data_IF_081179162137
#
_entry.id   IF_081179162137
#
_cell.length_a   1.000
_cell.length_b   1.000
_cell.length_c   1.000
_cell.angle_alpha   90.00
_cell.angle_beta   90.00
_cell.angle_gamma   90.00
#
_symmetry.space_group_name_H-M   'P 1'
#
loop_
_entity.id
_entity.type
_entity.pdbx_description
1 polymer ?
#
# COMPACT_ATOMS: atom_id res chain seq x y z
N UNK A 1 -2.55 -15.07 10.58
CA UNK A 1 -2.79 -13.69 11.03
C UNK A 1 -1.27 -14.12 12.28
N UNK A 2 -0.60 -13.18 12.31
CA UNK A 2 0.55 -13.44 12.95
C UNK A 2 0.40 -12.41 14.62
N UNK A 3 0.52 -12.84 15.34
CA UNK A 3 0.56 -12.29 16.77
C UNK A 3 1.81 -12.37 17.29
N UNK A 4 1.59 -11.41 18.18
CA UNK A 4 3.36 -10.90 19.02
C UNK A 4 3.67 -9.43 19.04
N UNK A 5 4.36 -9.39 19.93
CA UNK A 5 4.99 -7.86 20.19
C UNK A 5 6.35 -7.50 19.38
N UNK A 6 6.92 -6.34 18.92
CA UNK A 6 8.11 -6.06 18.22
C UNK A 6 8.94 -6.51 18.77
N UNK A 7 9.91 -7.04 18.01
CA UNK A 7 11.31 -7.74 17.69
C UNK A 7 10.84 -9.38 17.83
N UNK A 8 9.39 -9.97 17.80
CA UNK A 8 9.55 -11.32 17.78
C UNK A 8 9.75 -12.42 16.26
N UNK A 9 10.19 -11.42 15.61
CA UNK A 9 10.55 -12.23 14.30
C UNK A 9 9.43 -12.33 13.11
N UNK A 10 8.54 -11.46 13.46
CA UNK A 10 7.45 -11.22 12.42
C UNK A 10 7.72 -11.37 10.84
N UNK A 11 8.91 -10.21 10.91
CA UNK A 11 9.36 -9.67 9.54
C UNK A 11 10.29 -10.92 9.07
N UNK A 12 11.34 -11.53 9.49
CA UNK A 12 11.96 -12.48 9.31
C UNK A 12 11.21 -13.99 8.39
N UNK A 13 9.86 -14.17 9.29
CA UNK A 13 9.11 -14.95 9.02
C UNK A 13 8.24 -14.83 7.80
N UNK A 14 7.87 -13.64 7.47
CA UNK A 14 7.27 -13.28 6.52
C UNK A 14 7.88 -13.53 5.28
N UNK A 15 8.80 -12.66 5.68
CA UNK A 15 10.31 -12.49 4.39
C UNK A 15 10.79 -13.90 3.95
N UNK A 16 10.89 -14.98 4.94
CA UNK A 16 10.97 -16.32 4.69
C UNK A 16 10.32 -16.92 4.09
N UNK A 17 9.00 -16.72 4.21
CA UNK A 17 7.96 -17.19 3.41
C UNK A 17 7.74 -16.75 1.93
N UNK A 18 7.89 -15.59 1.76
CA UNK A 18 8.23 -15.04 0.42
C UNK A 18 9.18 -15.59 -0.31
N UNK A 19 10.76 -15.69 -0.17
CA UNK A 19 11.89 -15.95 -0.54
C UNK A 19 11.22 -17.82 -1.15
N UNK A 20 10.88 -18.26 0.00
CA UNK A 20 10.45 -19.90 -0.42
C UNK A 20 9.54 -19.56 -1.19
N UNK A 21 8.59 -18.95 -2.15
CA UNK A 21 7.42 -19.08 -2.54
C UNK A 21 8.00 -18.61 -4.04
N UNK A 22 8.91 -17.27 -3.93
CA UNK A 22 9.33 -16.95 -5.17
C UNK A 22 10.43 -18.07 -5.90
N UNK A 23 11.54 -18.53 -4.82
CA UNK A 23 12.11 -20.39 -5.11
C UNK A 23 11.17 -21.06 -5.99
N UNK A 24 9.96 -21.34 -5.41
CA UNK A 24 9.05 -22.25 -6.26
C UNK A 24 8.08 -21.67 -7.35
N UNK A 25 8.65 -20.91 -7.95
CA UNK A 25 8.30 -19.89 -8.99
C UNK A 25 6.75 -19.55 -9.22
N UNK A 26 6.29 -18.95 -7.92
CA UNK A 26 5.57 -18.08 -7.59
C UNK A 26 5.13 -16.42 -7.28
N UNK A 27 4.97 -15.74 -8.07
CA UNK A 27 4.22 -14.69 -7.53
C UNK A 27 3.96 -14.19 -6.11
N UNK A 28 4.72 -13.36 -5.46
CA UNK A 28 4.68 -12.73 -4.41
C UNK A 28 4.41 -11.31 -3.83
N UNK A 29 3.25 -10.94 -3.50
CA UNK A 29 3.40 -9.44 -3.23
C UNK A 29 3.85 -9.24 -1.64
N UNK A 30 5.26 -8.47 -1.55
CA UNK A 30 5.02 -7.67 -0.62
C UNK A 30 4.30 -6.90 0.23
N UNK A 31 3.77 -6.39 1.15
CA UNK A 31 2.95 -5.41 1.84
C UNK A 31 4.18 -4.95 2.84
N UNK A 32 4.77 -3.59 2.66
CA UNK A 32 6.01 -3.14 3.25
C UNK A 32 5.19 -1.95 4.39
N UNK A 33 5.79 -1.66 5.38
CA UNK A 33 5.38 -1.30 6.83
C UNK A 33 6.04 0.15 6.65
N UNK A 34 4.68 1.25 6.62
CA UNK A 34 5.08 2.55 6.57
C UNK A 34 5.73 3.31 7.66
N UNK A 35 5.83 2.54 9.32
CA UNK A 35 6.19 3.00 10.11
C UNK A 35 7.73 2.65 10.69
N UNK A 36 8.35 1.49 9.57
CA UNK A 36 9.49 0.41 9.55
C UNK A 36 9.81 0.29 8.09
N UNK A 37 10.12 1.35 7.19
CA UNK A 37 9.98 0.90 5.71
C UNK A 37 10.69 -0.58 5.03
N UNK A 38 11.71 -0.74 5.99
CA UNK A 38 12.64 -1.79 6.32
C UNK A 38 12.00 -3.00 6.28
N UNK A 39 10.67 -3.24 7.42
CA UNK A 39 9.89 -4.32 7.45
C UNK A 39 8.42 -4.70 6.58
N UNK A 40 8.22 -5.94 7.10
CA UNK A 40 6.69 -6.51 6.10
C UNK A 40 5.93 -5.97 7.61
N UNK A 41 4.33 -5.52 6.83
CA UNK A 41 3.34 -5.92 7.19
C UNK A 41 2.32 -7.25 6.44
N UNK A 42 2.50 -7.92 5.71
CA UNK A 42 2.41 -8.95 5.22
C UNK A 42 3.11 -9.36 3.94
N UNK A 43 2.77 -10.65 2.98
CA UNK A 43 2.69 -11.39 1.88
C UNK A 43 1.93 -11.96 1.76
N UNK A 44 1.60 -11.69 0.10
CA UNK A 44 0.56 -12.39 -0.57
C UNK A 44 0.92 -13.29 -1.64
N UNK A 45 0.57 -14.47 -1.47
CA UNK A 45 0.65 -15.11 -2.80
C UNK A 45 -0.59 -15.55 -3.11
N UNK A 46 -0.86 -15.20 -4.67
CA UNK A 46 -1.91 -14.51 -5.40
C UNK A 46 -2.43 -16.19 -5.65
N UNK A 47 -1.40 -17.03 -6.42
CA UNK A 47 -2.04 -18.13 -6.44
C UNK A 47 -2.15 -19.20 -5.87
N UNK A 48 -1.97 -19.00 -4.71
CA UNK A 48 -2.56 -19.69 -3.16
C UNK A 48 -3.66 -18.85 -3.08
N UNK A 49 -3.76 -18.04 -3.17
CA UNK A 49 -4.89 -17.16 -2.40
C UNK A 49 -4.83 -17.04 -1.32
N UNK A 50 -3.67 -16.72 -0.44
CA UNK A 50 -3.14 -17.03 0.62
C UNK A 50 -1.96 -16.09 1.09
N UNK A 51 -2.78 -15.32 2.15
CA UNK A 51 -2.09 -14.24 3.10
C UNK A 51 -1.41 -14.33 4.21
N UNK A 52 -0.34 -14.21 4.95
CA UNK A 52 0.91 -13.74 6.08
C UNK A 52 0.63 -12.49 6.34
N UNK A 53 0.11 -11.91 7.49
CA UNK A 53 -0.34 -10.04 8.03
C UNK A 53 0.03 -10.21 9.50
N UNK A 54 1.20 -9.20 9.82
CA UNK A 54 1.02 -8.80 11.19
C UNK A 54 0.12 -8.32 11.35
N UNK A 55 -0.86 -9.02 12.37
CA UNK A 55 -2.14 -8.64 13.15
C UNK A 55 -1.84 -7.77 14.30
N UNK A 56 -0.84 -7.42 15.04
CA UNK A 56 -0.36 -6.93 16.00
C UNK A 56 -0.76 -5.00 15.75
N UNK A 57 -0.96 -4.33 16.94
CA UNK A 57 -1.33 -2.88 16.75
C UNK A 57 -0.13 -2.33 16.52
N UNK A 58 -0.27 -1.01 15.66
CA UNK A 58 -1.71 -0.42 15.07
C UNK A 58 -2.59 -0.85 13.98
N UNK A 59 -2.44 -2.07 13.28
CA UNK A 59 -2.50 -3.22 12.51
C UNK A 59 -3.60 -4.14 12.69
N UNK A 60 -4.34 -4.09 13.95
CA UNK A 60 -4.80 -5.13 14.64
C UNK A 60 -5.82 -5.74 13.75
N UNK A 61 -5.66 -6.81 12.94
CA UNK A 61 -6.15 -7.67 12.31
C UNK A 61 -6.74 -8.90 13.11
N UNK A 62 -8.06 -9.19 12.84
CA UNK A 62 -8.99 -10.19 13.43
C UNK A 62 -9.04 -10.66 12.46
N UNK A 63 -9.27 -11.92 12.70
CA UNK A 63 -10.15 -13.19 11.80
C UNK A 63 -11.26 -13.10 11.52
N UNK A 64 -11.86 -13.08 10.22
CA UNK A 64 -13.36 -13.01 9.93
C UNK A 64 -13.91 -14.21 9.66
N UNK A 65 -13.28 -15.37 9.76
CA UNK A 65 -13.80 -16.80 9.57
C UNK A 65 -12.69 -17.57 10.19
N UNK A 66 -12.27 -17.89 12.03
CA UNK A 66 -11.78 -18.18 12.24
C UNK A 66 -11.65 -19.81 12.57
N UNK A 67 -10.82 -20.42 12.35
CA UNK A 67 -10.67 -22.26 11.85
C UNK A 67 -10.72 -22.26 10.88
N UNK A 68 -11.77 -21.61 10.07
CA UNK A 68 -12.66 -22.11 8.42
C UNK A 68 -11.30 -21.91 7.13
N UNK A 69 -11.02 -20.41 7.77
CA UNK A 69 -10.51 -19.89 7.03
C UNK A 69 -9.53 -19.04 6.91
N UNK A 70 -9.13 -18.83 8.32
CA UNK A 70 -8.11 -17.71 9.19
C UNK A 70 -7.43 -18.41 10.00
N UNK A 71 -6.25 -18.43 10.42
CA UNK A 71 -5.77 -18.48 11.51
C UNK A 71 -4.72 -18.12 12.29
N UNK A 72 -4.49 -17.91 13.37
CA UNK A 72 -3.55 -17.10 14.55
C UNK A 72 -1.96 -17.98 14.11
N UNK A 73 -1.11 -17.43 14.11
CA UNK A 73 0.17 -17.99 14.53
C UNK A 73 0.72 -17.09 16.04
N UNK A 74 1.18 -17.34 16.57
CA UNK A 74 1.28 -16.47 17.87
C UNK A 74 3.18 -16.87 18.02
N UNK A 75 3.60 -15.56 17.93
CA UNK A 75 5.02 -15.39 17.82
C UNK A 75 5.20 -15.40 19.32
N UNK A 76 4.08 -14.66 20.18
CA UNK A 76 4.52 -13.89 21.22
C UNK A 76 4.60 -14.91 22.50
N UNK A 77 4.44 -16.13 22.30
CA UNK A 77 4.53 -17.68 23.31
C UNK A 77 6.33 -17.95 23.22
N UNK A 78 7.08 -17.13 22.52
CA UNK A 78 8.61 -17.25 22.25
C UNK A 78 9.33 -16.06 23.05
N UNK A 79 8.45 -15.17 23.79
CA UNK A 79 8.96 -14.53 24.59
C UNK A 79 9.44 -15.01 26.22
N UNK A 80 10.63 -14.08 26.43
CA UNK A 80 10.99 -14.45 27.85
C UNK A 80 9.75 -13.29 28.94
N UNK A 81 9.37 -13.97 29.59
CA UNK A 81 8.01 -13.69 30.00
C UNK A 81 8.63 -13.20 31.44
N UNK A 82 9.71 -13.53 31.97
CA UNK A 82 9.96 -12.90 32.94
C UNK A 82 10.89 -11.12 32.54
N UNK A 83 11.62 -11.55 31.86
CA UNK A 83 12.67 -10.32 31.77
C UNK A 83 11.38 -9.33 30.69
N UNK A 84 10.39 -9.60 29.67
CA UNK A 84 9.85 -8.71 29.25
C UNK A 84 8.77 -7.87 31.25
N UNK A 85 8.27 -8.86 31.59
CA UNK A 85 7.49 -7.89 32.79
C UNK A 85 8.50 -7.05 33.88
N UNK A 86 10.02 -7.38 34.18
CA UNK A 86 10.96 -6.69 34.37
C UNK A 86 11.17 -5.35 33.43
N UNK A 87 10.49 -5.02 32.31
CA UNK A 87 10.76 -4.45 31.77
C UNK A 87 9.47 -3.61 31.27
N UNK A 88 8.65 -3.67 31.96
CA UNK A 88 7.17 -3.45 31.47
C UNK A 88 7.30 -1.78 32.06
N UNK A 89 8.01 -1.34 32.79
CA UNK A 89 7.96 0.35 32.87
C UNK A 89 8.26 0.79 31.86
N UNK A 90 9.59 0.56 31.59
CA UNK A 90 9.93 1.53 30.23
C UNK A 90 9.43 0.84 28.77
N UNK A 91 8.47 -0.29 28.62
CA UNK A 91 7.88 -0.99 27.59
C UNK A 91 6.49 0.15 27.00
N UNK A 92 5.57 0.78 28.12
CA UNK A 92 4.56 1.48 28.69
C UNK A 92 5.08 2.53 28.30
N UNK A 93 6.44 3.70 28.98
CA UNK A 93 6.48 4.62 28.66
C UNK A 93 7.27 4.97 27.16
N UNK A 94 7.70 3.94 26.49
CA UNK A 94 7.93 4.12 25.31
C UNK A 94 6.76 4.00 24.15
N UNK A 95 5.82 3.00 24.42
CA UNK A 95 4.75 2.90 23.95
C UNK A 95 3.83 4.22 23.94
N UNK A 96 3.86 5.18 25.01
CA UNK A 96 3.39 6.11 24.85
C UNK A 96 3.88 7.21 24.01
N UNK A 97 5.15 7.58 24.34
CA UNK A 97 6.29 8.39 23.75
C UNK A 97 5.57 8.08 21.92
N UNK A 98 5.91 6.85 21.80
CA UNK A 98 5.43 6.38 20.10
C UNK A 98 4.29 6.76 19.44
N UNK A 99 2.93 7.05 20.46
CA UNK A 99 2.10 7.18 20.36
C UNK A 99 1.87 8.99 20.21
N UNK A 100 2.24 9.77 21.36
CA UNK A 100 2.54 10.85 21.18
C UNK A 100 3.20 11.51 20.39
N UNK A 101 4.06 10.59 19.67
CA UNK A 101 4.48 11.40 18.61
C UNK A 101 4.05 10.99 16.77
N UNK A 102 3.29 10.10 16.44
CA UNK A 102 2.53 9.68 15.59
C UNK A 102 1.30 10.96 15.65
N UNK A 103 0.77 10.70 17.01
CA UNK A 103 -0.46 11.87 16.83
C UNK A 103 0.10 13.45 16.45
N UNK A 104 1.25 13.71 17.03
CA UNK A 104 2.13 14.93 16.44
C UNK A 104 2.25 14.83 14.87
N UNK A 105 3.07 13.86 14.24
CA UNK A 105 3.20 13.63 12.77
C UNK A 105 1.78 13.98 11.80
N UNK A 106 0.72 13.08 11.89
CA UNK A 106 -0.37 12.98 11.79
C UNK A 106 -1.11 14.47 12.06
N UNK A 107 -1.33 15.43 13.19
CA UNK A 107 -1.69 16.67 12.89
C UNK A 107 -0.50 17.96 11.65
N UNK A 108 0.52 17.20 11.85
CA UNK A 108 1.51 18.55 10.83
C UNK A 108 1.19 17.85 9.45
N UNK A 109 0.62 16.31 8.86
CA UNK A 109 0.68 16.13 8.02
C UNK A 109 -0.90 16.68 7.45
N UNK A 110 -1.73 16.36 8.23
CA UNK A 110 -3.05 17.19 8.15
C UNK A 110 -2.99 18.43 7.48
N UNK A 111 -2.13 19.24 8.52
CA UNK A 111 -2.17 20.63 8.07
C UNK A 111 -1.58 21.14 6.92
N UNK A 112 -0.36 20.15 6.60
CA UNK A 112 0.49 20.56 5.26
C UNK A 112 -0.69 19.76 3.95
N UNK A 113 -1.44 18.99 4.48
CA UNK A 113 -2.82 18.87 3.15
C UNK A 113 -3.61 19.90 2.91
N UNK A 114 -3.96 20.96 4.10
CA UNK A 114 -4.97 21.81 4.16
C UNK A 114 -4.47 23.04 3.08
N UNK A 115 -2.82 23.26 3.56
CA UNK A 115 -2.71 23.80 2.58
C UNK A 115 -2.98 23.78 0.89
N UNK A 116 -2.26 22.48 0.74
CA UNK A 116 -1.97 21.87 -0.90
C UNK A 116 -3.48 21.72 -0.94
N UNK A 117 -4.14 21.31 -0.61
CA UNK A 117 -5.49 21.40 -1.56
C UNK A 117 -6.51 22.91 -2.13
N UNK A 118 -5.75 24.26 -1.18
CA UNK A 118 -5.84 25.29 -1.32
C UNK A 118 -5.33 25.56 -2.79
N UNK A 119 -3.99 25.16 -3.01
CA UNK A 119 -2.94 25.07 -4.32
C UNK A 119 -3.56 24.44 -4.92
N UNK A 120 -4.31 23.54 -4.84
CA UNK A 120 -5.05 22.54 -5.72
C UNK A 120 -6.26 22.98 -6.50
N UNK A 121 -6.96 23.68 -5.17
CA UNK A 121 -8.31 24.47 -5.99
C UNK A 121 -8.23 25.48 -7.02
N UNK A 122 -6.61 26.65 -6.50
CA UNK A 122 -6.90 27.84 -7.41
C UNK A 122 -6.35 27.23 -9.16
N UNK A 123 -5.47 26.06 -8.77
CA UNK A 123 -5.03 25.97 -10.05
C UNK A 123 -5.89 25.14 -11.17
N UNK A 124 -6.97 24.34 -10.38
CA UNK A 124 -8.26 23.72 -11.06
C UNK A 124 -9.29 24.84 -11.66
N UNK A 125 -9.16 26.17 -11.36
CA UNK A 125 -9.81 27.38 -11.77
C UNK A 125 -9.42 27.52 -13.06
N UNK A 126 -7.78 27.53 -13.55
CA UNK A 126 -7.43 27.55 -14.85
C UNK A 126 -7.12 26.83 -15.37
N UNK A 127 -6.75 24.92 -15.24
CA UNK A 127 -6.38 24.11 -15.54
C UNK A 127 -7.48 23.87 -17.02
N UNK A 128 -6.74 23.51 -18.08
CA UNK A 128 -7.74 23.26 -19.08
C UNK A 128 -8.04 21.44 -19.63
N UNK A 129 -9.11 20.88 -18.61
CA UNK A 129 -9.28 20.07 -18.50
C UNK A 129 -10.02 19.08 -19.70
N UNK A 130 -10.11 19.98 -20.31
CA UNK A 130 -11.05 19.57 -21.62
C UNK A 130 -9.89 19.46 -22.97
N UNK A 131 -8.56 19.77 -22.66
CA UNK A 131 -7.54 19.81 -23.49
C UNK A 131 -6.43 18.27 -22.92
N UNK A 132 -6.50 18.33 -21.65
CA UNK A 132 -5.81 17.34 -21.35
C UNK A 132 -6.92 16.23 -21.33
N UNK A 133 -7.65 15.91 -21.12
CA UNK A 133 -8.73 14.85 -21.66
C UNK A 133 -8.74 14.28 -23.10
N UNK A 134 -8.37 14.98 -24.08
CA UNK A 134 -8.08 14.75 -25.17
C UNK A 134 -7.08 13.81 -25.51
N UNK A 135 -6.28 14.55 -24.88
CA UNK A 135 -4.57 13.82 -24.86
C UNK A 135 -4.36 12.46 -24.48
N UNK A 136 -5.57 12.45 -23.26
CA UNK A 136 -5.70 10.56 -22.57
C UNK A 136 -5.91 9.93 -23.01
N UNK A 137 -7.55 10.49 -24.00
CA UNK A 137 -8.06 9.69 -24.98
C UNK A 137 -7.50 8.98 -26.13
N UNK A 138 -6.48 10.47 -26.96
CA UNK A 138 -5.62 9.70 -27.78
C UNK A 138 -4.35 8.60 -27.23
N UNK A 139 -4.31 8.93 -25.99
CA UNK A 139 -3.26 7.76 -25.50
C UNK A 139 -3.85 6.20 -25.50
N UNK A 140 -5.21 6.55 -24.83
CA UNK A 140 -6.23 5.30 -24.69
C UNK A 140 -6.56 4.61 -25.83
N UNK A 141 -7.03 5.41 -27.16
CA UNK A 141 -7.18 4.87 -28.31
C UNK A 141 -6.00 4.17 -28.96
N UNK A 142 -5.13 4.61 -28.59
CA UNK A 142 -3.79 4.10 -28.91
C UNK A 142 -3.44 2.54 -28.36
N UNK A 143 -3.07 2.43 -27.02
CA UNK A 143 -2.77 1.93 -26.05
C UNK A 143 -3.63 0.71 -25.86
N UNK A 144 -4.99 0.97 -25.30
CA UNK A 144 -6.14 0.62 -25.06
C UNK A 144 -6.96 -0.13 -26.51
N UNK A 145 -6.39 -1.13 -27.08
CA UNK A 145 -7.31 -2.08 -28.00
C UNK A 145 -8.41 -3.05 -27.37
N UNK A 146 -9.59 -2.76 -28.02
CA UNK A 146 -10.32 -2.90 -27.13
C UNK A 146 -10.25 -4.49 -27.83
N UNK A 147 -10.68 -5.72 -26.41
CA UNK A 147 -10.30 -7.07 -26.53
C UNK A 147 -11.69 -8.16 -26.02
N UNK A 148 -12.97 -7.18 -25.98
CA UNK A 148 -13.81 -7.67 -25.57
C UNK A 148 -15.08 -6.92 -25.02
N UNK A 149 -15.75 -7.61 -24.12
CA UNK A 149 -17.43 -7.39 -23.44
C UNK A 149 -17.23 -6.53 -21.89
N UNK A 150 -16.25 -5.97 -21.92
CA UNK A 150 -16.41 -4.80 -20.41
C UNK A 150 -16.18 -6.04 -19.19
N UNK A 151 -15.43 -6.80 -18.96
CA UNK A 151 -15.30 -7.71 -18.05
C UNK A 151 -14.05 -7.45 -17.12
N UNK A 152 -13.33 -6.31 -17.20
CA UNK A 152 -12.46 -6.34 -16.26
C UNK A 152 -12.49 -5.83 -15.36
N UNK A 153 -11.46 -5.69 -14.22
CA UNK A 153 -11.66 -5.63 -12.48
C UNK A 153 -10.32 -4.78 -12.30
N UNK A 154 -10.97 -3.58 -11.93
CA UNK A 154 -9.75 -2.85 -10.83
C UNK A 154 -9.45 -3.49 -9.71
N UNK A 155 -8.24 -3.44 -9.43
CA UNK A 155 -7.76 -3.81 -8.11
C UNK A 155 -6.81 -2.94 -7.49
N UNK A 156 -6.88 -2.26 -6.56
CA UNK A 156 -6.33 -1.25 -5.80
C UNK A 156 -5.11 -1.57 -4.97
N UNK A 157 -3.75 -0.95 -4.95
CA UNK A 157 -3.00 -1.34 -4.35
C UNK A 157 -1.71 0.23 -4.20
N UNK A 158 -1.15 0.19 -3.04
CA UNK A 158 -0.19 1.27 -3.26
C UNK A 158 1.18 1.00 -3.32
N UNK A 159 1.83 1.38 -4.06
CA UNK A 159 3.24 1.55 -4.97
C UNK A 159 3.91 2.66 -3.79
N UNK A 160 3.64 3.36 -2.65
CA UNK A 160 4.91 3.71 -1.62
C UNK A 160 3.49 4.16 -0.23
N UNK A 161 4.58 4.87 0.23
CA UNK A 161 4.13 4.84 1.31
C UNK A 161 4.81 6.20 1.88
N UNK A 162 4.29 7.22 2.83
CA UNK A 162 5.11 8.42 4.12
C UNK A 162 5.87 8.04 4.77
N UNK A 163 6.88 8.29 5.13
CA UNK A 163 7.48 7.12 6.25
C UNK A 163 8.34 7.97 6.84
N UNK A 164 9.13 7.69 7.84
CA UNK A 164 9.91 8.64 8.77
C UNK A 164 11.03 8.84 7.83
N UNK A 165 11.86 8.59 7.05
CA UNK A 165 12.76 8.88 5.94
C UNK A 165 11.88 9.55 4.76
N UNK A 166 11.15 9.95 4.72
CA UNK A 166 9.86 10.48 3.83
C UNK A 166 9.44 9.84 3.00
N UNK A 167 8.91 10.58 1.65
CA UNK A 167 8.64 9.01 0.59
C UNK A 167 8.96 8.27 0.00
N UNK A 168 8.33 7.33 0.40
CA UNK A 168 8.78 5.71 -0.09
C UNK A 168 8.19 5.53 -1.42
N UNK A 169 8.96 5.03 -2.58
CA UNK A 169 8.23 4.15 -3.42
C UNK A 169 8.95 3.25 -4.18
N UNK A 170 7.81 2.47 -4.16
CA UNK A 170 8.10 1.27 -4.66
C UNK A 170 7.86 0.75 -6.65
N UNK A 171 8.60 1.88 -7.37
CA UNK A 171 8.96 1.55 -8.92
C UNK A 171 9.08 0.65 -9.56
N UNK A 172 9.82 -0.02 -8.94
CA UNK A 172 10.85 -1.86 -9.43
C UNK A 172 9.57 -2.28 -9.68
N UNK A 173 8.15 -2.13 -9.29
CA UNK A 173 7.39 -3.26 -9.36
C UNK A 173 6.49 -3.14 -10.24
N UNK A 174 6.40 -1.41 -10.58
CA UNK A 174 5.94 -1.04 -12.57
C UNK A 174 7.08 -1.46 -13.48
N UNK A 175 7.92 -1.09 -13.21
CA UNK A 175 8.95 -1.32 -14.00
C UNK A 175 9.53 -2.76 -14.40
N UNK A 176 9.29 -3.65 -13.31
CA UNK A 176 9.48 -5.00 -13.85
C UNK A 176 7.86 -6.08 -14.47
N UNK A 177 7.07 -5.52 -13.84
CA UNK A 177 5.64 -5.83 -14.61
C UNK A 177 5.17 -5.10 -15.27
N UNK A 178 5.37 -3.96 -15.76
CA UNK A 178 5.28 -3.47 -17.26
C UNK A 178 6.20 -2.86 -18.25
N UNK A 179 5.58 -3.85 -19.76
CA UNK A 179 6.46 -3.42 -20.82
C UNK A 179 6.70 -2.11 -21.50
N UNK A 180 5.47 -1.54 -20.90
CA UNK A 180 5.54 0.33 -21.08
C UNK A 180 5.17 0.87 -20.11
N UNK A 181 6.00 2.01 -20.14
CA UNK A 181 5.37 3.64 -18.86
C UNK A 181 5.32 4.37 -19.68
N UNK A 182 4.27 5.12 -19.15
CA UNK A 182 4.12 6.49 -19.10
C UNK A 182 4.19 7.27 -18.00
N UNK A 183 5.13 8.52 -17.83
CA UNK A 183 5.09 9.13 -16.76
C UNK A 183 4.51 10.50 -17.37
N UNK A 184 3.75 11.04 -16.43
CA UNK A 184 3.20 11.95 -16.55
C UNK A 184 3.42 13.06 -14.91
N UNK A 185 4.28 14.19 -15.29
CA UNK A 185 4.32 15.06 -14.60
C UNK A 185 3.10 16.16 -13.76
N UNK A 186 3.25 15.68 -12.94
CA UNK A 186 1.71 16.44 -12.16
C UNK A 186 1.66 17.45 -10.86
N UNK A 187 2.55 18.28 -11.12
CA UNK A 187 2.98 19.27 -9.90
C UNK A 187 1.71 19.76 -8.95
N UNK A 188 0.55 19.83 -9.14
CA UNK A 188 -0.53 20.27 -8.61
C UNK A 188 -1.81 19.33 -8.90
N UNK A 189 -1.81 18.24 -8.58
CA UNK A 189 -2.79 16.87 -8.32
C UNK A 189 -4.02 17.04 -9.35
N UNK A 190 -3.55 17.52 -10.71
CA UNK A 190 -4.53 17.74 -12.03
C UNK A 190 -4.94 16.38 -12.43
N UNK A 191 -4.06 15.26 -12.18
CA UNK A 191 -4.31 14.24 -13.36
C UNK A 191 -5.17 13.09 -12.49
N UNK A 192 -5.31 13.06 -11.18
CA UNK A 192 -6.14 12.26 -10.69
C UNK A 192 -7.69 11.92 -11.44
N UNK A 193 -8.80 12.93 -12.06
CA UNK A 193 -10.10 12.33 -12.06
C UNK A 193 -9.42 11.91 -13.97
N UNK A 194 -8.30 12.29 -14.45
CA UNK A 194 -7.92 12.06 -15.82
C UNK A 194 -7.62 10.19 -15.91
N UNK A 195 -6.73 10.38 -15.00
CA UNK A 195 -6.59 8.48 -13.98
C UNK A 195 -7.72 7.72 -14.10
N UNK A 196 -8.65 8.38 -13.33
CA UNK A 196 -9.77 7.38 -12.74
C UNK A 196 -10.37 7.03 -14.33
N UNK A 197 -10.34 7.91 -14.93
CA UNK A 197 -11.44 7.87 -16.42
C UNK A 197 -10.73 6.94 -17.54
N UNK A 198 -9.13 6.68 -17.40
CA UNK A 198 -8.53 5.87 -18.04
C UNK A 198 -8.80 4.32 -17.34
N UNK A 199 -8.48 4.31 -15.88
CA UNK A 199 -9.09 3.27 -15.54
C UNK A 199 -10.80 2.63 -15.49
N UNK A 200 -11.52 3.45 -15.95
CA UNK A 200 -12.84 3.02 -16.34
C UNK A 200 -12.84 2.73 -17.62
N UNK A 201 -12.07 3.59 -18.66
CA UNK A 201 -11.95 2.79 -19.75
C UNK A 201 -11.39 1.42 -19.96
N UNK A 202 -10.30 1.86 -19.26
CA UNK A 202 -9.55 0.49 -19.15
C UNK A 202 -10.21 -1.00 -19.16
N UNK A 203 -11.04 -0.66 -18.06
CA UNK A 203 -12.00 -2.18 -17.11
C UNK A 203 -12.87 -1.77 -18.65
N UNK A 204 -13.82 -1.10 -19.36
CA UNK A 204 -14.76 -1.66 -20.23
C UNK A 204 -14.11 -1.74 -21.33
N UNK A 205 -12.73 -1.99 -21.95
CA UNK A 205 -12.41 -2.52 -23.03
C UNK A 205 -11.63 -3.79 -22.47
N UNK A 206 -12.01 -4.62 -21.15
CA UNK A 206 -11.78 -5.58 -20.93
C UNK A 206 -10.55 -6.13 -20.17
N UNK A 207 -9.57 -4.92 -20.04
CA UNK A 207 -8.34 -4.83 -19.27
C UNK A 207 -8.30 -5.15 -17.93
N UNK A 208 -7.71 -6.01 -16.64
CA UNK A 208 -7.77 -5.60 -15.53
C UNK A 208 -6.63 -4.69 -15.37
N UNK A 209 -7.11 -3.55 -14.39
CA UNK A 209 -6.32 -2.71 -14.25
C UNK A 209 -6.14 -2.66 -12.17
N UNK A 210 -4.43 -2.29 -12.22
CA UNK A 210 -4.37 -2.13 -10.81
C UNK A 210 -3.96 -0.45 -10.63
N UNK A 211 -4.93 0.04 -9.76
CA UNK A 211 -4.89 1.61 -9.71
C UNK A 211 -4.49 1.57 -8.15
N UNK A 212 -3.04 2.50 -8.34
CA UNK A 212 -2.35 2.98 -7.21
C UNK A 212 -2.37 4.58 -6.63
N UNK A 213 -3.49 4.62 -5.91
CA UNK A 213 -3.82 6.35 -5.72
C UNK A 213 -2.22 6.62 -4.49
N UNK A 214 -2.20 7.87 -4.97
CA UNK A 214 -1.44 8.64 -4.38
C UNK A 214 -1.86 8.41 -2.34
N UNK A 215 -0.28 8.77 -1.94
CA UNK A 215 -0.06 7.93 -0.35
C UNK A 215 -0.65 9.05 0.64
N UNK A 216 -1.06 10.34 -0.34
CA UNK A 216 -1.51 12.17 0.72
C UNK A 216 -2.46 11.92 0.62
N UNK A 217 -3.38 11.06 -0.33
CA UNK A 217 -5.12 11.05 0.00
C UNK A 217 -5.98 10.65 1.10
#
# INVERSE_FOLDING_TARGET
>A
ILKGGPGVGKNTFMREIGRTMEQAGADVEYLWCSGDPDSLDGVVIPALRCAVCDGTSPHAVEPKYPAAVDRYVDLGRFYDLPAAKAQAGEVKRHTRDYQDAYGRAYRCLKAARQVELDTVAEVSRVFDRQRAARRFSGIMARELRGRGSGTGKITRRFLGSLTHRGPVWRFDSVETLCPKVYELEDSYEQAGPLLAALCEEAVRRDYDVTACPSTEE
#
